data_IF_228610986078
#
_entry.id   IF_228610986078
#
_cell.length_a   1.000
_cell.length_b   1.000
_cell.length_c   1.000
_cell.angle_alpha   90.00
_cell.angle_beta   90.00
_cell.angle_gamma   90.00
#
_symmetry.space_group_name_H-M   'P 1'
#
loop_
_entity.id
_entity.type
_entity.pdbx_description
1 polymer ?
#
# COMPACT_ATOMS: atom_id res chain seq x y z
N UNK A 1 -28.16 8.67 2.38
CA UNK A 1 -28.60 7.39 1.18
C UNK A 1 -28.76 6.48 1.99
N UNK A 2 -29.31 5.81 1.96
CA UNK A 2 -29.57 4.20 2.01
C UNK A 2 -28.97 3.34 1.12
N UNK A 3 -27.80 2.87 1.28
CA UNK A 3 -27.71 1.86 0.03
C UNK A 3 -27.47 0.23 0.44
N UNK A 4 -28.87 -0.29 -0.36
CA UNK A 4 -29.22 -1.35 0.03
C UNK A 4 -28.37 -2.28 -0.55
N UNK A 5 -28.08 -3.59 0.95
CA UNK A 5 -27.24 -4.59 0.67
C UNK A 5 -25.70 -4.46 1.14
N UNK A 6 -25.58 -3.44 1.64
CA UNK A 6 -24.55 -3.10 2.28
C UNK A 6 -24.17 -3.73 4.02
N UNK A 7 -25.42 -4.02 4.70
CA UNK A 7 -25.31 -4.81 5.81
C UNK A 7 -24.89 -6.13 5.32
N UNK A 8 -25.75 -6.92 4.76
CA UNK A 8 -25.63 -8.03 3.77
C UNK A 8 -24.13 -8.22 4.03
N UNK A 9 -23.25 -7.45 3.11
CA UNK A 9 -21.79 -7.50 2.39
C UNK A 9 -21.18 -7.66 3.94
N UNK A 10 -21.16 -6.65 4.95
CA UNK A 10 -20.89 -6.49 6.23
C UNK A 10 -20.90 -8.03 6.69
N UNK A 11 -22.30 -8.39 6.90
CA UNK A 11 -22.13 -9.82 7.46
C UNK A 11 -21.60 -10.72 6.92
N UNK A 12 -21.72 -10.50 5.43
CA UNK A 12 -20.46 -12.06 4.81
C UNK A 12 -18.92 -11.89 5.05
N UNK A 13 -18.63 -10.47 5.15
CA UNK A 13 -17.10 -10.06 5.82
C UNK A 13 -17.26 -10.81 6.57
N UNK A 14 -17.75 -10.32 7.90
CA UNK A 14 -17.45 -11.10 9.38
C UNK A 14 -17.60 -12.70 9.57
N UNK A 15 -18.88 -13.23 8.67
CA UNK A 15 -18.91 -14.74 8.70
C UNK A 15 -17.30 -15.56 8.21
N UNK A 16 -17.01 -14.91 6.32
CA UNK A 16 -15.83 -15.48 6.15
C UNK A 16 -14.69 -15.06 7.17
N UNK A 17 -14.40 -14.26 7.80
CA UNK A 17 -12.99 -13.92 8.92
C UNK A 17 -13.31 -15.05 9.89
N UNK A 18 -14.51 -15.09 10.74
CA UNK A 18 -14.62 -16.10 11.53
C UNK A 18 -14.67 -17.78 11.23
N UNK A 19 -14.93 -18.34 9.80
CA UNK A 19 -14.89 -19.15 9.34
C UNK A 19 -13.08 -19.45 8.77
N UNK A 20 -12.16 -18.18 8.62
CA UNK A 20 -10.77 -18.66 8.29
C UNK A 20 -10.31 -18.64 9.68
N UNK A 21 -10.32 -18.01 10.81
CA UNK A 21 -10.17 -18.22 12.23
C UNK A 21 -10.26 -19.48 12.71
N UNK A 22 -11.39 -20.23 12.11
CA UNK A 22 -11.60 -21.84 12.91
C UNK A 22 -10.91 -22.93 12.23
N UNK A 23 -9.94 -22.97 10.27
CA UNK A 23 -9.04 -23.35 9.89
C UNK A 23 -7.66 -23.89 10.02
N UNK A 24 -7.18 -24.28 9.75
CA UNK A 24 -5.65 -24.99 10.16
C UNK A 24 -4.87 -23.64 9.68
N UNK A 25 -3.97 -23.52 10.67
CA UNK A 25 -3.11 -22.35 10.44
C UNK A 25 -2.72 -22.00 8.72
N UNK A 26 -2.38 -23.09 8.23
CA UNK A 26 -1.81 -23.16 6.89
C UNK A 26 -3.14 -22.88 6.05
N UNK A 27 -4.14 -23.50 6.50
CA UNK A 27 -5.08 -23.16 5.24
C UNK A 27 -5.84 -21.72 5.44
N UNK A 28 -5.70 -21.17 6.47
CA UNK A 28 -5.82 -20.04 6.54
C UNK A 28 -5.02 -19.02 6.33
N UNK A 29 -3.95 -18.86 6.77
CA UNK A 29 -2.79 -18.38 6.03
C UNK A 29 -3.33 -18.25 4.27
N UNK A 30 -3.20 -19.36 3.36
CA UNK A 30 -3.03 -19.52 2.28
C UNK A 30 -4.72 -18.92 1.66
N UNK A 31 -6.12 -18.97 2.65
CA UNK A 31 -6.93 -18.47 2.34
C UNK A 31 -7.18 -17.10 2.74
N UNK A 32 -6.41 -16.11 3.64
CA UNK A 32 -6.61 -15.39 3.94
C UNK A 32 -5.92 -13.97 3.23
N UNK A 33 -4.67 -14.28 1.68
CA UNK A 33 -4.24 -13.96 1.28
C UNK A 33 -5.48 -13.52 -0.22
N UNK A 34 -6.33 -14.96 -0.43
CA UNK A 34 -7.61 -14.27 -1.54
C UNK A 34 -8.68 -13.69 -0.41
N UNK A 35 -8.77 -13.87 0.60
CA UNK A 35 -9.66 -12.87 1.08
C UNK A 35 -9.86 -11.56 1.28
N UNK A 36 -8.75 -10.81 0.98
CA UNK A 36 -8.27 -9.45 0.92
C UNK A 36 -9.00 -9.25 -0.90
N UNK A 37 -8.66 -9.63 -1.71
CA UNK A 37 -8.94 -9.50 -2.91
C UNK A 37 -10.77 -9.64 -3.43
N UNK A 38 -11.15 -10.72 -2.57
CA UNK A 38 -12.32 -11.18 -2.29
C UNK A 38 -13.67 -10.33 -2.16
N UNK A 39 -12.90 -9.45 -0.99
CA UNK A 39 -13.35 -7.96 -0.41
C UNK A 39 -13.73 -7.05 -1.47
N UNK A 40 -12.52 -6.81 -2.31
CA UNK A 40 -12.83 -5.59 -2.88
C UNK A 40 -13.50 -5.84 -4.42
N UNK A 41 -13.98 -7.32 -5.21
CA UNK A 41 -14.27 -7.55 -6.14
C UNK A 41 -15.78 -7.20 -5.47
N UNK A 42 -16.48 -7.74 -4.38
CA UNK A 42 -17.43 -7.94 -3.75
C UNK A 42 -17.84 -6.23 -3.96
N UNK A 43 -17.25 -5.36 -3.22
CA UNK A 43 -17.52 -4.16 -3.00
C UNK A 43 -17.64 -3.54 -4.86
N UNK A 44 -16.87 -3.85 -5.86
CA UNK A 44 -16.84 -3.72 -7.37
C UNK A 44 -17.90 -4.07 -7.82
N UNK A 45 -18.09 -5.20 -7.83
CA UNK A 45 -19.39 -5.96 -8.60
C UNK A 45 -21.05 -5.23 -8.01
N UNK A 46 -20.76 -4.70 -6.52
CA UNK A 46 -22.28 -4.54 -5.56
C UNK A 46 -22.44 -3.23 -6.08
N UNK A 47 -21.27 -2.09 -5.68
CA UNK A 47 -21.83 -0.87 -5.78
C UNK A 47 -20.83 0.23 -6.16
N UNK A 48 -19.67 -0.53 -7.53
CA UNK A 48 -18.65 0.02 -8.34
C UNK A 48 -18.87 0.61 -9.77
N UNK A 49 -20.49 0.17 -10.09
CA UNK A 49 -20.83 1.10 -11.29
C UNK A 49 -20.43 2.43 -11.30
N UNK A 50 -20.03 2.86 -12.47
CA UNK A 50 -19.84 3.97 -12.93
C UNK A 50 -18.67 4.98 -11.75
N UNK A 51 -17.99 4.12 -11.08
CA UNK A 51 -16.89 4.36 -10.07
C UNK A 51 -15.05 3.77 -10.98
N UNK A 52 -14.38 4.27 -10.41
CA UNK A 52 -13.05 4.18 -10.86
C UNK A 52 -12.27 3.74 -9.57
N UNK A 53 -12.44 4.61 -8.50
CA UNK A 53 -12.00 4.09 -7.14
C UNK A 53 -12.69 3.67 -5.67
N UNK A 54 -12.00 3.22 -5.41
CA UNK A 54 -12.33 2.79 -3.47
C UNK A 54 -13.55 3.43 -3.19
N UNK A 55 -12.92 4.82 -2.89
CA UNK A 55 -13.87 5.90 -2.01
C UNK A 55 -14.83 6.69 -2.99
N UNK A 56 -14.80 6.29 -3.94
CA UNK A 56 -16.35 6.58 -4.74
C UNK A 56 -17.53 5.80 -4.23
N UNK A 57 -17.20 4.64 -3.56
CA UNK A 57 -18.01 4.20 -2.41
C UNK A 57 -18.04 4.74 -1.30
N UNK A 58 -19.08 5.46 -0.89
CA UNK A 58 -18.77 6.57 0.55
C UNK A 58 -18.93 5.60 1.95
N UNK A 59 -19.84 4.19 1.93
CA UNK A 59 -19.22 3.43 3.15
C UNK A 59 -18.17 2.43 3.00
N UNK A 60 -17.24 2.04 1.64
CA UNK A 60 -16.52 1.41 1.64
C UNK A 60 -15.44 1.32 3.12
N UNK A 61 -14.78 2.71 3.19
CA UNK A 61 -13.67 2.75 4.19
C UNK A 61 -14.41 2.26 5.68
N UNK A 62 -15.52 2.51 5.65
CA UNK A 62 -16.18 2.21 7.21
C UNK A 62 -16.45 0.41 7.29
N UNK A 63 -16.61 -0.33 5.75
CA UNK A 63 -17.17 -1.24 5.36
C UNK A 63 -15.65 -2.29 6.13
N UNK A 64 -14.53 -1.42 5.41
CA UNK A 64 -13.03 -1.92 5.45
C UNK A 64 -13.04 -2.49 6.50
N UNK A 65 -13.14 -1.24 7.30
CA UNK A 65 -12.58 -1.16 8.60
C UNK A 65 -13.52 -1.33 10.00
N UNK A 66 -14.65 -1.87 10.02
CA UNK A 66 -15.12 -3.06 10.49
C UNK A 66 -14.98 -4.28 10.33
N UNK A 67 -14.62 -4.73 9.00
CA UNK A 67 -13.89 -6.12 9.08
C UNK A 67 -12.33 -6.08 9.10
N UNK A 68 -11.70 -5.21 9.18
CA UNK A 68 -10.54 -5.39 10.24
C UNK A 68 -10.53 -5.10 11.04
N UNK A 69 -11.55 -4.71 12.06
CA UNK A 69 -11.91 -5.20 13.66
C UNK A 69 -12.91 -6.37 14.23
N UNK A 70 -13.11 -6.84 13.36
CA UNK A 70 -13.50 -8.24 13.22
C UNK A 70 -12.51 -9.33 13.25
N UNK A 71 -11.55 -9.06 12.45
CA UNK A 71 -10.23 -9.83 11.72
C UNK A 71 -9.18 -9.45 13.25
N UNK A 72 -9.23 -8.70 13.81
CA UNK A 72 -8.44 -8.42 14.75
C UNK A 72 -8.98 -9.02 16.22
N UNK A 73 -9.96 -8.99 16.42
CA UNK A 73 -10.53 -9.54 17.69
C UNK A 73 -10.84 -11.08 17.52
N UNK A 74 -10.38 -11.37 16.34
CA UNK A 74 -9.94 -13.25 16.58
C UNK A 74 -8.74 -13.64 17.36
N UNK A 75 -9.45 -14.70 18.06
CA UNK A 75 -8.32 -15.31 18.86
C UNK A 75 -7.02 -16.37 18.26
N UNK A 76 -7.52 -16.11 17.28
CA UNK A 76 -6.53 -17.46 16.34
C UNK A 76 -6.40 -17.17 14.60
N UNK A 77 -5.53 -17.50 14.09
CA UNK A 77 -5.35 -17.33 12.28
C UNK A 77 -6.57 -16.01 12.08
N UNK A 78 -6.06 -15.41 12.06
CA UNK A 78 -6.69 -13.56 12.18
C UNK A 78 -5.91 -13.72 10.83
N UNK A 79 -5.98 -13.01 9.75
CA UNK A 79 -5.60 -12.49 8.45
C UNK A 79 -4.98 -11.02 8.56
N UNK A 80 -3.33 -11.36 7.48
CA UNK A 80 -2.75 -9.95 7.65
C UNK A 80 -4.12 -8.89 6.86
N UNK A 81 -4.83 -8.84 7.40
CA UNK A 81 -6.10 -7.64 6.41
C UNK A 81 -4.78 -6.46 6.40
N UNK A 82 -5.23 -5.92 5.66
CA UNK A 82 -4.97 -4.15 5.67
C UNK A 82 -5.87 -3.58 3.98
N UNK A 83 -6.00 -2.96 4.50
CA UNK A 83 -6.76 -1.89 3.61
C UNK A 83 -6.45 -0.30 2.59
N UNK A 84 -6.22 -0.18 1.56
CA UNK A 84 -6.13 1.06 1.08
C UNK A 84 -7.24 1.34 0.28
N UNK A 85 -8.16 3.17 1.45
CA UNK A 85 -9.12 3.45 0.41
C UNK A 85 -8.88 4.14 -0.22
N UNK A 86 -7.71 4.70 -1.14
CA UNK A 86 -7.24 5.33 -2.23
C UNK A 86 -7.13 4.97 -3.85
N UNK A 87 -7.33 3.31 -3.54
CA UNK A 87 -6.85 2.28 -4.62
C UNK A 87 -8.07 2.28 -5.88
N UNK A 88 -7.52 2.38 -7.36
CA UNK A 88 -8.58 2.50 -8.17
C UNK A 88 -8.98 0.96 -8.19
N UNK A 89 -9.87 0.57 -9.36
CA UNK A 89 -10.53 -0.69 -9.19
C UNK A 89 -9.37 -1.82 -10.77
N UNK A 90 -8.86 -1.06 -11.22
CA UNK A 90 -8.16 -0.79 -12.43
C UNK A 90 -6.55 -1.92 -11.35
N UNK A 91 -6.00 -0.90 -10.14
CA UNK A 91 -5.12 -1.50 -9.61
C UNK A 91 -5.66 -2.84 -8.64
N UNK A 92 -6.66 -2.58 -8.23
CA UNK A 92 -7.18 -3.52 -7.65
C UNK A 92 -7.36 -4.84 -8.27
N UNK A 93 -7.85 -4.55 -9.60
CA UNK A 93 -7.63 -5.95 -10.35
C UNK A 93 -6.47 -6.72 -11.12
N UNK A 94 -5.27 -5.62 -10.86
CA UNK A 94 -4.29 -5.53 -11.56
C UNK A 94 -2.85 -6.34 -10.22
N UNK A 95 -3.61 -6.33 -9.06
CA UNK A 95 -3.02 -6.32 -7.74
C UNK A 95 -3.75 -8.04 -7.84
N UNK A 96 -4.78 -8.10 -8.01
CA UNK A 96 -5.27 -9.65 -7.94
C UNK A 96 -5.05 -10.38 -9.05
N UNK A 97 -4.37 -9.78 -10.23
CA UNK A 97 -4.07 -10.94 -11.80
C UNK A 97 -2.91 -11.18 -11.14
N UNK A 98 -1.64 -10.65 -10.33
CA UNK A 98 -0.31 -10.67 -9.91
C UNK A 98 -0.71 -12.01 -8.93
N UNK A 99 -1.17 -11.70 -7.91
CA UNK A 99 -1.55 -12.91 -6.39
C UNK A 99 -2.06 -13.92 -6.75
N UNK A 100 -3.03 -14.29 -8.25
CA UNK A 100 -3.63 -15.47 -8.66
C UNK A 100 -2.31 -16.07 -10.04
N UNK A 101 -1.44 -15.64 -10.05
CA UNK A 101 -0.09 -16.28 -11.07
C UNK A 101 1.02 -16.42 -9.96
N UNK A 102 1.12 -15.92 -8.69
CA UNK A 102 2.21 -16.36 -8.22
C UNK A 102 1.68 -17.40 -7.22
N UNK A 103 0.22 -17.79 -7.04
CA UNK A 103 -0.66 -18.66 -6.53
C UNK A 103 -0.57 -20.48 -7.51
N UNK A 104 -0.68 -19.40 -8.77
CA UNK A 104 -0.48 -20.79 -9.77
C UNK A 104 0.64 -21.43 -10.57
N UNK A 105 1.70 -20.44 -9.88
CA UNK A 105 3.02 -20.53 -10.42
C UNK A 105 3.52 -21.83 -10.88
N UNK A 106 3.88 -22.48 -9.18
CA UNK A 106 3.96 -23.98 -9.51
C UNK A 106 3.53 -24.96 -10.37
N UNK A 107 2.21 -24.77 -10.64
CA UNK A 107 1.18 -25.75 -11.16
C UNK A 107 1.37 -25.69 -12.70
N UNK A 108 2.01 -24.31 -13.04
CA UNK A 108 2.20 -23.62 -14.88
C UNK A 108 3.55 -24.33 -15.16
N UNK A 109 4.41 -23.83 -13.69
CA UNK A 109 5.71 -23.94 -14.59
C UNK A 109 6.28 -25.75 -14.22
N UNK A 110 5.61 -26.46 -13.33
CA UNK A 110 5.35 -27.67 -13.34
C UNK A 110 4.62 -28.77 -14.94
N UNK A 111 3.72 -27.77 -15.46
CA UNK A 111 3.19 -28.68 -16.48
C UNK A 111 3.15 -27.82 -17.77
N UNK A 112 4.41 -27.35 -17.87
CA UNK A 112 4.40 -26.25 -19.19
C UNK A 112 4.87 -27.32 -19.89
N UNK A 113 5.71 -28.73 -19.92
CA UNK A 113 5.85 -29.26 -21.05
C UNK A 113 5.29 -30.23 -22.00
N UNK A 114 3.93 -30.62 -20.93
CA UNK A 114 2.85 -31.45 -21.08
C UNK A 114 1.55 -30.39 -21.95
N UNK A 115 1.59 -29.60 -22.37
CA UNK A 115 0.52 -28.09 -23.00
C UNK A 115 0.18 -28.58 -24.36
N UNK A 116 -0.80 -28.89 -24.55
CA UNK A 116 -1.24 -28.89 -26.26
C UNK A 116 -0.79 -27.35 -27.14
N UNK A 117 -0.40 -27.39 -28.38
CA UNK A 117 -0.32 -26.02 -29.13
C UNK A 117 -1.18 -24.47 -28.71
N UNK A 118 -2.93 -25.09 -29.12
CA UNK A 118 -3.60 -24.42 -28.80
C UNK A 118 -3.39 -23.76 -27.67
N UNK A 119 -3.66 -24.57 -26.01
CA UNK A 119 -3.07 -23.85 -24.72
C UNK A 119 -1.91 -22.89 -24.72
N UNK A 120 -0.87 -23.46 -25.41
CA UNK A 120 0.46 -22.78 -24.94
C UNK A 120 -0.22 -21.51 -25.92
N UNK A 121 -0.47 -21.32 -26.73
CA UNK A 121 -0.90 -19.86 -27.46
C UNK A 121 -1.60 -18.77 -26.37
N UNK A 122 -2.74 -19.80 -26.06
CA UNK A 122 -3.85 -19.42 -25.02
C UNK A 122 -2.96 -18.60 -23.36
N UNK A 123 -2.11 -19.50 -22.72
CA UNK A 123 -1.03 -19.17 -21.95
C UNK A 123 0.13 -18.00 -22.21
N UNK A 124 0.33 -18.29 -23.44
CA UNK A 124 1.30 -16.90 -24.20
C UNK A 124 1.16 -15.96 -23.89
N UNK A 125 -0.55 -15.49 -24.33
CA UNK A 125 -1.24 -14.21 -24.18
C UNK A 125 -1.28 -13.67 -22.88
N UNK A 126 -1.76 -14.78 -21.62
CA UNK A 126 -1.98 -14.61 -20.36
C UNK A 126 -0.85 -14.28 -19.93
N UNK A 127 0.34 -14.73 -19.79
CA UNK A 127 1.48 -14.61 -19.65
C UNK A 127 2.32 -13.64 -19.81
N UNK A 128 1.62 -13.33 -20.93
CA UNK A 128 2.24 -11.12 -21.37
C UNK A 128 1.66 -10.69 -20.56
N UNK A 129 0.45 -10.62 -20.47
CA UNK A 129 -0.03 -9.36 -19.52
C UNK A 129 0.66 -9.36 -18.49
N UNK A 130 0.41 -10.63 -17.81
CA UNK A 130 0.75 -10.68 -16.50
C UNK A 130 2.27 -10.20 -16.44
N UNK A 131 3.17 -9.99 -17.24
CA UNK A 131 4.86 -10.40 -17.23
C UNK A 131 4.73 -8.08 -17.58
N UNK A 132 3.84 -7.99 -18.24
CA UNK A 132 3.47 -6.16 -18.66
C UNK A 132 3.42 -5.58 -16.84
N UNK A 133 2.30 -6.28 -16.17
CA UNK A 133 2.21 -6.68 -14.68
C UNK A 133 2.91 -6.36 -13.75
N UNK A 134 3.64 -7.32 -13.92
CA UNK A 134 5.16 -7.85 -13.33
C UNK A 134 6.05 -6.58 -13.43
N UNK A 135 5.99 -6.24 -14.07
CA UNK A 135 7.09 -5.08 -15.15
C UNK A 135 7.02 -3.52 -13.94
N UNK A 136 5.53 -3.00 -14.14
CA UNK A 136 4.90 -2.07 -13.47
C UNK A 136 4.92 -2.34 -11.80
N UNK A 137 5.07 -3.37 -11.62
CA UNK A 137 4.24 -3.20 -10.28
C UNK A 137 6.02 -3.60 -9.61
N UNK A 138 7.04 -4.31 -9.91
CA UNK A 138 8.19 -4.43 -9.46
C UNK A 138 9.21 -3.30 -8.86
N UNK A 139 9.19 -1.79 -9.29
CA UNK A 139 9.66 -0.82 -9.39
C UNK A 139 9.04 -0.64 -7.62
N UNK A 140 7.59 -0.36 -7.46
CA UNK A 140 7.93 -0.11 -6.12
C UNK A 140 7.94 -1.33 -4.69
N UNK A 141 7.74 -2.87 -5.62
CA UNK A 141 7.56 -3.56 -4.59
C UNK A 141 8.90 -4.11 -3.87
N UNK A 142 10.05 -4.30 -5.04
CA UNK A 142 10.85 -4.80 -4.85
C UNK A 142 12.33 -3.61 -4.88
N UNK A 143 12.98 -4.45 -3.38
CA UNK A 143 14.39 -3.08 -3.59
C UNK A 143 15.44 -4.66 -3.42
N UNK A 144 16.81 -4.65 -4.25
CA UNK A 144 17.38 -5.84 -4.59
C UNK A 144 18.76 -5.00 -3.57
N UNK A 145 19.97 -5.99 -3.11
CA UNK A 145 21.17 -5.52 -2.54
C UNK A 145 22.12 -6.57 -2.83
N UNK A 146 23.13 -5.72 -2.92
CA UNK A 146 23.88 -6.26 -4.10
C UNK A 146 25.01 -7.21 -3.16
N UNK A 147 24.86 -7.50 -1.88
CA UNK A 147 25.10 -8.19 -0.87
C UNK A 147 24.51 -9.74 -0.71
N UNK A 148 24.79 -11.05 -1.39
CA UNK A 148 24.12 -12.26 -0.62
C UNK A 148 22.48 -12.29 -1.15
N UNK A 149 22.50 -11.52 -2.43
CA UNK A 149 21.00 -11.87 -3.09
C UNK A 149 19.79 -11.57 -1.95
N UNK A 150 19.98 -10.38 -1.24
CA UNK A 150 19.26 -9.66 -0.11
C UNK A 150 17.75 -9.03 -0.95
N UNK A 151 16.66 -9.24 -0.66
CA UNK A 151 15.61 -8.30 -1.13
C UNK A 151 14.70 -7.97 -0.47
N UNK A 152 14.39 -6.40 -0.24
CA UNK A 152 13.12 -6.04 0.46
C UNK A 152 11.59 -6.61 -0.34
N UNK A 153 10.63 -6.88 0.23
CA UNK A 153 9.34 -7.18 -0.60
C UNK A 153 7.95 -6.54 0.18
N UNK A 154 8.03 -5.10 -0.47
CA UNK A 154 6.87 -3.91 0.00
C UNK A 154 5.38 -4.97 -0.73
N UNK A 155 5.63 -5.67 -1.08
CA UNK A 155 3.69 -5.80 -1.55
C UNK A 155 3.69 -7.13 -1.18
N UNK A 156 4.34 -7.74 -0.21
CA UNK A 156 3.56 -9.42 -0.02
C UNK A 156 2.28 -9.92 -0.23
N UNK A 157 1.40 -9.10 0.21
CA UNK A 157 -0.29 -9.80 0.24
C UNK A 157 -0.16 -9.64 -1.62
N UNK A 158 0.71 -9.56 -2.62
CA UNK A 158 0.17 -9.44 -3.92
C UNK A 158 1.47 -9.51 -5.15
N UNK A 159 2.31 -9.80 -4.95
CA UNK A 159 3.82 -9.55 -5.00
C UNK A 159 4.88 -10.25 -4.68
N UNK A 160 5.57 -10.92 -5.46
CA UNK A 160 7.35 -12.34 -4.94
C UNK A 160 8.07 -11.04 -5.98
N UNK A 161 9.06 -11.02 -5.11
CA UNK A 161 10.33 -10.50 -5.39
C UNK A 161 11.47 -11.50 -6.10
N UNK A 162 11.20 -12.31 -5.81
CA UNK A 162 12.28 -13.54 -5.77
C UNK A 162 12.18 -13.82 -7.63
N UNK A 163 13.57 -14.10 -8.12
CA UNK A 163 13.37 -13.55 -9.94
C UNK A 163 13.43 -14.95 -10.15
N UNK A 164 12.70 -16.29 -9.83
CA UNK A 164 12.45 -17.18 -9.82
C UNK A 164 10.64 -16.91 -10.13
N UNK A 165 10.04 -16.17 -10.28
CA UNK A 165 8.84 -15.95 -9.94
C UNK A 165 8.37 -15.05 -11.22
N UNK A 166 9.55 -14.67 -12.18
CA UNK A 166 9.65 -13.62 -12.97
C UNK A 166 8.74 -14.22 -14.71
N UNK A 167 7.48 -13.68 -14.57
CA UNK A 167 6.72 -14.29 -15.97
C UNK A 167 7.42 -14.84 -17.29
N UNK A 168 8.29 -13.73 -17.59
CA UNK A 168 9.47 -13.94 -18.68
C UNK A 168 10.67 -15.10 -18.35
N UNK A 169 10.31 -15.88 -17.62
CA UNK A 169 10.77 -17.28 -16.95
C UNK A 169 9.44 -17.96 -18.15
N UNK A 170 8.14 -17.83 -17.50
CA UNK A 170 7.49 -18.77 -18.45
C UNK A 170 7.32 -18.81 -19.76
N UNK A 171 7.39 -17.59 -20.44
CA UNK A 171 7.26 -17.20 -21.83
C UNK A 171 8.63 -17.49 -22.14
N UNK A 172 9.81 -17.61 -21.96
CA UNK A 172 10.78 -17.98 -22.50
C UNK A 172 10.89 -19.96 -22.67
N UNK A 173 10.44 -20.15 -21.36
CA UNK A 173 9.92 -21.94 -21.39
C UNK A 173 8.71 -22.23 -22.24
N UNK A 174 8.10 -21.49 -22.34
CA UNK A 174 6.48 -21.69 -23.61
C UNK A 174 7.21 -21.19 -24.96
N UNK A 175 8.63 -21.11 -25.40
CA UNK A 175 8.55 -20.31 -27.10
C UNK A 175 7.49 -19.33 -27.19
N UNK A 176 7.49 -18.27 -26.27
CA UNK A 176 6.53 -17.32 -27.14
C UNK A 176 7.35 -16.07 -27.56
N UNK A 177 7.09 -15.52 -28.97
CA UNK A 177 7.70 -14.63 -29.50
C UNK A 177 8.15 -13.28 -28.75
N UNK A 178 8.90 -13.53 -27.90
CA UNK A 178 8.98 -11.99 -27.30
C UNK A 178 10.43 -12.03 -26.65
N UNK A 179 11.27 -12.30 -27.32
CA UNK A 179 12.70 -12.35 -26.70
C UNK A 179 13.61 -11.25 -26.42
N UNK A 180 12.97 -10.21 -26.92
CA UNK A 180 13.19 -8.97 -26.49
C UNK A 180 13.05 -8.21 -25.07
N UNK A 181 11.46 -8.51 -24.76
CA UNK A 181 10.90 -8.06 -23.37
C UNK A 181 11.96 -9.02 -22.15
N UNK A 182 12.24 -9.91 -22.54
CA UNK A 182 13.12 -10.51 -21.42
C UNK A 182 14.82 -9.85 -20.93
N UNK A 183 15.29 -9.57 -21.79
CA UNK A 183 16.46 -8.81 -22.13
C UNK A 183 15.96 -7.44 -21.53
N UNK A 184 14.93 -6.60 -21.78
CA UNK A 184 14.50 -5.71 -20.66
C UNK A 184 14.46 -5.66 -19.12
N UNK A 185 14.41 -7.02 -18.61
CA UNK A 185 13.86 -6.96 -17.56
C UNK A 185 15.00 -7.47 -16.83
N UNK A 186 16.19 -7.83 -17.83
CA UNK A 186 17.51 -8.25 -16.69
C UNK A 186 17.74 -6.89 -16.63
N UNK A 187 17.83 -5.56 -17.10
CA UNK A 187 17.86 -4.34 -16.96
C UNK A 187 17.38 -3.35 -15.62
N UNK A 188 16.15 -4.37 -15.52
CA UNK A 188 15.34 -3.73 -14.48
C UNK A 188 15.90 -4.29 -13.31
N UNK A 189 16.28 -5.47 -12.89
CA UNK A 189 17.10 -5.94 -11.83
C UNK A 189 18.21 -5.22 -11.71
N UNK A 190 19.09 -5.01 -12.56
CA UNK A 190 19.78 -4.03 -12.05
C UNK A 190 19.73 -2.50 -11.82
N UNK A 191 18.87 -1.87 -12.53
CA UNK A 191 18.47 -0.16 -12.15
C UNK A 191 17.71 -1.12 -10.48
N UNK A 192 17.13 -1.47 -10.22
CA UNK A 192 17.03 -1.60 -8.54
C UNK A 192 17.81 -2.25 -7.52
N UNK A 193 18.80 -2.29 -8.03
CA UNK A 193 20.15 -2.56 -7.29
C UNK A 193 20.34 -0.87 -6.25
N UNK A 194 20.19 -0.99 -5.02
CA UNK A 194 20.60 0.24 -4.64
C UNK A 194 21.74 1.19 -4.84
N UNK A 195 23.03 0.41 -5.22
CA UNK A 195 24.33 1.41 -5.59
C UNK A 195 23.37 2.22 -6.66
N UNK A 196 22.91 1.65 -7.24
CA UNK A 196 22.56 2.07 -8.94
C UNK A 196 21.16 3.06 -8.47
N UNK A 197 20.36 2.85 -7.36
CA UNK A 197 19.34 3.91 -7.27
C UNK A 197 20.08 5.13 -6.46
N UNK A 198 21.23 4.81 -5.19
CA UNK A 198 21.79 6.10 -5.06
C UNK A 198 22.70 6.88 -6.14
N UNK A 199 23.39 6.11 -7.05
CA UNK A 199 23.88 6.87 -7.73
C UNK A 199 22.65 8.37 -8.94
N UNK A 200 21.67 6.62 -9.32
CA UNK A 200 20.14 8.18 -9.82
C UNK A 200 19.67 9.11 -9.17
N UNK A 201 19.99 9.12 -7.88
CA UNK A 201 19.51 10.35 -6.96
C UNK A 201 20.87 11.01 -7.24
N UNK A 202 22.04 10.63 -6.49
CA UNK A 202 23.45 11.31 -6.83
C UNK A 202 23.16 12.32 -8.25
N UNK A 203 23.11 11.58 -9.14
CA UNK A 203 23.23 12.51 -10.88
C UNK A 203 21.67 13.29 -10.73
N UNK A 204 20.54 13.16 -9.59
CA UNK A 204 19.31 13.94 -9.70
C UNK A 204 19.47 15.11 -9.08
N UNK A 205 20.68 14.75 -7.75
CA UNK A 205 20.54 15.71 -7.32
C UNK A 205 21.54 16.87 -7.64
N UNK A 206 22.47 16.41 -8.30
CA UNK A 206 23.61 17.37 -8.84
C UNK A 206 22.78 17.85 -10.31
N UNK A 207 21.83 17.73 -10.56
CA UNK A 207 20.37 18.38 -11.85
C UNK A 207 20.00 19.14 -11.10
N UNK A 208 19.80 19.34 -9.86
CA UNK A 208 18.64 20.26 -9.06
C UNK A 208 19.05 20.40 -8.04
N UNK A 209 20.25 21.41 -7.60
CA UNK A 209 20.90 21.94 -6.81
C UNK A 209 19.83 22.81 -5.97
N UNK A 210 18.69 23.39 -5.96
CA UNK A 210 17.92 24.24 -5.48
C UNK A 210 17.13 23.74 -4.23
N UNK A 211 17.21 22.30 -3.81
CA UNK A 211 16.58 21.48 -2.90
C UNK A 211 16.95 21.36 -1.40
N UNK A 212 18.11 21.48 -1.50
CA UNK A 212 18.97 20.47 -0.54
C UNK A 212 19.46 20.88 0.52
N UNK A 213 19.39 22.72 0.99
CA UNK A 213 19.62 23.28 1.91
C UNK A 213 18.59 23.27 3.01
N UNK A 214 17.49 22.38 3.16
CA UNK A 214 16.93 21.61 4.33
C UNK A 214 16.58 20.27 4.93
N UNK A 215 17.20 19.82 4.51
CA UNK A 215 17.34 18.06 5.45
C UNK A 215 18.79 17.99 6.06
N UNK A 216 18.31 18.22 7.51
CA UNK A 216 19.30 17.82 8.64
C UNK A 216 18.77 16.21 8.96
N UNK A 217 20.00 15.26 8.20
CA UNK A 217 19.44 13.99 8.12
C UNK A 217 19.51 13.31 9.37
N UNK A 218 18.77 12.95 9.89
CA UNK A 218 18.41 12.35 11.41
C UNK A 218 17.56 11.22 11.10
N UNK A 219 18.28 10.00 10.95
CA UNK A 219 17.66 8.62 11.06
C UNK A 219 17.01 8.13 9.39
N UNK A 220 17.19 6.77 9.00
CA UNK A 220 17.01 6.06 7.84
C UNK A 220 14.90 6.44 7.15
N UNK A 221 15.96 6.70 5.56
CA UNK A 221 14.68 7.24 5.05
C UNK A 221 13.47 6.45 4.35
N UNK A 222 12.38 5.83 4.98
CA UNK A 222 11.48 5.30 4.04
C UNK A 222 11.03 6.56 3.10
N UNK A 223 11.11 5.67 2.00
CA UNK A 223 11.10 6.19 0.67
C UNK A 223 9.30 6.33 0.31
N UNK A 224 8.52 6.85 0.93
CA UNK A 224 7.25 7.06 -0.45
C UNK A 224 7.53 7.35 -1.45
N UNK A 225 7.69 7.07 -2.47
CA UNK A 225 7.33 7.31 -3.94
C UNK A 225 6.25 8.15 -4.26
N UNK A 226 5.75 9.34 -3.81
CA UNK A 226 4.63 10.12 -4.28
C UNK A 226 5.03 10.84 -5.39
N UNK A 227 5.10 10.85 -6.82
CA UNK A 227 3.49 11.76 -7.68
C UNK A 227 2.67 11.89 -7.57
N UNK A 228 2.74 12.80 -6.49
CA UNK A 228 1.53 13.69 -6.30
C UNK A 228 1.76 14.21 -4.89
N UNK A 229 1.64 15.58 -5.28
CA UNK A 229 1.79 17.04 -4.29
C UNK A 229 1.87 16.49 -2.69
N UNK A 230 2.97 16.77 -2.61
CA UNK A 230 2.76 16.88 -0.55
C UNK A 230 2.22 17.85 0.21
N UNK A 231 0.74 17.45 0.59
CA UNK A 231 -0.01 17.81 1.32
C UNK A 231 0.25 17.51 2.19
N UNK A 232 1.58 18.71 3.08
CA UNK A 232 1.85 18.56 4.28
C UNK A 232 0.15 19.15 4.58
N UNK A 233 -0.49 18.76 5.79
CA UNK A 233 -1.45 19.22 6.19
C UNK A 233 -1.02 20.58 6.67
N UNK A 234 -1.29 21.20 5.97
CA UNK A 234 -1.55 22.76 6.09
C UNK A 234 -2.21 23.58 7.17
N UNK A 235 -3.12 22.52 7.47
CA UNK A 235 -3.92 22.19 8.93
C UNK A 235 -3.29 21.90 9.84
N UNK A 236 -1.88 21.11 9.93
CA UNK A 236 -1.78 20.81 11.23
C UNK A 236 -0.85 21.73 11.72
N UNK A 237 0.35 22.39 10.86
CA UNK A 237 1.39 23.48 11.20
C UNK A 237 0.21 24.78 11.29
N UNK A 238 -0.63 24.89 10.75
CA UNK A 238 -1.58 26.45 11.18
C UNK A 238 -2.04 25.52 12.58
N UNK A 239 -2.40 24.70 12.75
CA UNK A 239 -3.34 24.33 14.47
C UNK A 239 -2.43 24.43 15.16
N UNK A 240 -0.75 24.02 15.03
CA UNK A 240 0.25 24.07 16.32
C UNK A 240 0.31 25.79 16.15
N UNK A 241 0.41 26.60 15.25
CA UNK A 241 0.16 27.89 15.25
C UNK A 241 -0.61 28.56 16.02
N UNK A 242 -1.47 28.33 15.79
CA UNK A 242 -2.61 28.67 16.27
C UNK A 242 -3.02 28.37 17.92
N UNK A 243 -3.02 26.83 18.37
CA UNK A 243 -2.73 26.39 19.64
C UNK A 243 -1.62 26.91 20.52
N UNK A 244 -0.40 27.71 19.84
CA UNK A 244 0.57 27.96 20.28
C UNK A 244 0.45 29.61 20.57
N UNK A 245 -0.30 30.43 19.85
CA UNK A 245 -0.96 31.64 20.01
C UNK A 245 -1.66 31.77 21.25
N UNK A 246 -2.71 30.85 21.39
CA UNK A 246 -4.07 30.51 22.54
C UNK A 246 -2.93 29.90 23.69
N UNK A 247 -1.92 29.34 23.86
CA UNK A 247 -1.42 29.32 24.96
C UNK A 247 -0.49 30.53 25.30
N UNK A 248 0.05 31.01 24.36
CA UNK A 248 0.77 32.58 24.95
C UNK A 248 -0.43 33.51 25.63
N UNK A 249 -1.73 33.63 24.83
CA UNK A 249 -2.34 34.77 25.63
C UNK A 249 -3.05 34.21 26.41
N UNK A 250 -3.30 32.99 26.92
CA UNK A 250 -3.60 32.38 28.66
C UNK A 250 -3.05 32.87 29.38
N UNK A 251 -1.08 32.62 29.32
CA UNK A 251 -0.32 32.63 30.07
C UNK A 251 -0.44 34.43 30.00
N UNK A 252 -0.44 35.64 29.41
CA UNK A 252 -0.76 36.57 29.52
C UNK A 252 -1.69 37.37 30.30
N UNK A 253 -2.80 36.49 30.13
CA UNK A 253 -4.40 36.78 30.83
C UNK A 253 -3.79 36.21 32.22
N UNK A 254 -3.19 35.63 32.56
CA UNK A 254 -2.94 35.10 34.37
C UNK A 254 -1.89 35.77 34.55
N UNK A 255 -0.83 36.47 34.03
CA UNK A 255 -0.19 37.38 34.44
C UNK A 255 -0.73 38.99 34.46
N UNK A 256 -1.91 39.39 34.05
CA UNK A 256 -2.29 40.24 33.62
C UNK A 256 -3.24 40.15 34.91
N UNK A 257 -4.17 39.37 35.41
CA UNK A 257 -5.08 39.06 36.38
C UNK A 257 -4.47 39.52 37.50
N UNK A 258 -3.24 37.88 37.73
CA UNK A 258 -2.06 38.48 38.85
C UNK A 258 -1.92 40.27 39.34
N UNK A 259 -0.96 40.61 38.18
CA UNK A 259 -0.69 42.01 38.12
C UNK A 259 -1.89 42.86 38.76
N UNK A 260 -3.21 42.95 37.84
CA UNK A 260 -4.25 43.60 38.51
C UNK A 260 -4.37 43.27 40.05
N UNK A 261 -4.58 42.49 40.36
CA UNK A 261 -5.04 42.40 41.94
C UNK A 261 -3.81 42.55 42.37
N UNK A 262 -2.63 42.37 42.09
CA UNK A 262 -1.24 42.80 43.11
C UNK A 262 -1.62 44.44 43.33
N UNK A 263 -2.25 45.24 41.58
CA UNK A 263 -1.82 46.59 41.94
C UNK A 263 -3.19 47.05 43.07
N UNK A 264 -4.48 46.16 42.82
CA UNK A 264 -5.78 46.72 43.69
C UNK A 264 -5.43 46.35 45.29
N UNK A 265 -4.96 45.37 45.35
CA UNK A 265 -4.55 45.18 46.65
C UNK A 265 -3.46 46.31 47.64
N UNK A 266 -2.19 46.73 46.90
CA UNK A 266 -1.47 47.69 46.97
C UNK A 266 -2.09 49.24 46.90
N UNK A 267 -3.07 49.08 46.03
CA UNK A 267 -3.99 50.92 46.01
C UNK A 267 -5.36 50.46 47.60
N UNK A 268 -5.82 49.22 48.11
CA UNK A 268 -5.97 49.09 49.59
C UNK A 268 -5.50 49.16 50.35
N UNK A 269 -4.17 48.86 50.39
CA UNK A 269 -3.36 49.17 51.65
C UNK A 269 -2.64 50.50 51.66
N UNK A 270 -3.05 51.62 50.93
CA UNK A 270 -2.75 53.24 50.55
C UNK A 270 -3.74 53.81 51.10
N UNK A 271 -5.30 53.29 51.48
CA UNK A 271 -6.27 53.98 52.01
C UNK A 271 -7.17 53.02 53.45
N UNK A 272 -5.60 53.05 54.16
CA UNK A 272 -5.95 52.77 55.53
C UNK A 272 -4.74 53.57 55.96
#
# INVERSE_FOLDING_TARGET
MDYPGRSLLCAKIARNLRKLSTMSKENSINNCEYFTHWIYDELKKSFGTGKNYMYDIPFAYKLLDAGLRVNNSLKSNNCNYSYNHNMSFDELKERKDLHDYFKDYQNIHTNIYTLKEKVNNELCKKITNIAKLYEKHIWSCCEYFNEDNHYNENCSNYFKCKKEYNPYKILNKLDCDDKESYKYLENIYDKLKIDNIIKLFEEKAKKKPEIIEKVKVVQPVTIDHTEDIFEFDLFNISTLGVLSLLGFLIICFIFYKVHTSIFMYKCLMLIR
#
